data_IF_705119190786
#
_entry.id   IF_705119190786
#
_cell.length_a   1.000
_cell.length_b   1.000
_cell.length_c   1.000
_cell.angle_alpha   90.00
_cell.angle_beta   90.00
_cell.angle_gamma   90.00
#
_symmetry.space_group_name_H-M   'P 1'
#
loop_
_entity.id
_entity.type
_entity.pdbx_description
1 polymer ?
#
# COMPACT_ATOMS: atom_id res chain seq x y z
N UNK A 1 -8.94 -17.04 31.28
CA UNK A 1 -9.92 -16.49 30.94
C UNK A 1 -9.47 -15.61 30.43
N UNK A 2 -9.08 -14.88 29.01
CA UNK A 2 -9.62 -13.99 28.46
C UNK A 2 -9.67 -13.93 26.91
N UNK A 3 -10.87 -14.42 26.08
CA UNK A 3 -11.41 -14.59 24.93
C UNK A 3 -12.40 -14.35 24.00
N UNK A 4 -13.78 -13.12 25.00
CA UNK A 4 -14.20 -12.87 24.42
C UNK A 4 -14.07 -11.59 23.68
N UNK A 5 -13.38 -10.63 24.59
CA UNK A 5 -13.66 -9.10 24.94
C UNK A 5 -12.19 -8.77 23.71
N UNK A 6 -11.14 -9.93 23.38
CA UNK A 6 -10.01 -9.64 22.74
C UNK A 6 -10.62 -10.15 21.04
N UNK A 7 -11.58 -11.08 20.72
CA UNK A 7 -11.65 -11.65 19.16
C UNK A 7 -13.17 -9.99 19.07
N UNK A 8 -13.64 -9.64 19.74
CA UNK A 8 -14.37 -8.60 18.99
C UNK A 8 -13.49 -7.21 18.96
N UNK A 9 -12.37 -6.77 19.62
CA UNK A 9 -11.49 -5.78 19.54
C UNK A 9 -10.57 -6.27 18.48
N UNK A 10 -10.44 -7.22 18.26
CA UNK A 10 -9.64 -7.84 17.12
C UNK A 10 -10.06 -7.51 15.53
N UNK A 11 -11.49 -8.14 15.78
CA UNK A 11 -12.40 -7.72 14.29
C UNK A 11 -12.84 -6.16 14.22
N UNK A 12 -12.73 -5.86 15.39
CA UNK A 12 -13.12 -4.21 14.72
C UNK A 12 -11.81 -3.28 14.22
N UNK A 13 -11.00 -3.78 14.68
CA UNK A 13 -9.24 -3.40 13.41
C UNK A 13 -9.35 -4.17 12.74
N UNK A 14 -9.62 -5.26 12.40
CA UNK A 14 -9.84 -5.90 10.66
C UNK A 14 -10.84 -5.27 10.02
N UNK A 15 -12.29 -4.47 10.32
CA UNK A 15 -12.63 -4.05 9.58
C UNK A 15 -12.57 -2.07 9.83
N UNK A 16 -11.52 -1.43 10.61
CA UNK A 16 -11.25 -0.52 10.20
C UNK A 16 -9.59 -0.36 9.38
N UNK A 17 -8.71 -1.44 9.62
CA UNK A 17 -7.63 -1.81 9.03
C UNK A 17 -7.87 -2.10 6.97
N UNK A 18 -7.68 -1.93 6.33
CA UNK A 18 -7.81 -1.95 4.92
C UNK A 18 -6.93 -2.99 4.82
N UNK A 19 -7.37 -4.32 4.31
CA UNK A 19 -6.37 -5.15 3.36
C UNK A 19 -5.21 -4.82 3.37
N UNK A 20 -3.85 -5.03 3.53
CA UNK A 20 -2.65 -4.84 2.92
C UNK A 20 -2.78 -5.02 1.40
N UNK A 21 -3.42 -6.08 0.79
CA UNK A 21 -3.71 -6.21 -0.59
C UNK A 21 -4.26 -5.71 -1.55
N UNK A 22 -5.79 -5.01 -0.66
CA UNK A 22 -6.48 -4.03 -1.42
C UNK A 22 -5.74 -2.99 -1.48
N UNK A 23 -5.12 -2.48 -0.41
CA UNK A 23 -4.30 -1.03 -0.55
C UNK A 23 -3.37 -1.57 -1.54
N UNK A 24 -2.90 -2.12 -1.51
CA UNK A 24 -1.58 -2.44 -2.90
C UNK A 24 -2.51 -2.38 -4.33
N UNK A 25 -3.39 -2.73 -4.48
CA UNK A 25 -4.24 -2.77 -5.34
C UNK A 25 -4.91 -1.23 -5.52
N UNK A 26 -5.28 -0.92 -4.78
CA UNK A 26 -5.68 0.64 -4.61
C UNK A 26 -4.69 1.62 -5.52
N UNK A 27 -3.64 0.85 -4.77
CA UNK A 27 -1.86 1.98 -5.65
C UNK A 27 -2.42 1.66 -7.12
N UNK A 28 -1.87 0.16 -6.87
CA UNK A 28 -2.02 -0.38 -8.30
C UNK A 28 -2.31 0.64 -9.26
N UNK A 29 -3.71 0.39 -8.87
CA UNK A 29 -5.06 1.22 -9.60
C UNK A 29 -4.42 2.74 -10.33
N UNK A 30 -4.55 3.41 -8.98
CA UNK A 30 -3.88 4.62 -9.22
C UNK A 30 -2.73 4.91 -9.54
N UNK A 31 -1.66 4.23 -9.86
CA UNK A 31 -0.83 4.67 -10.68
C UNK A 31 -0.54 4.25 -11.72
N UNK A 32 -1.45 2.97 -12.15
CA UNK A 32 -2.14 2.96 -13.59
C UNK A 32 -3.01 3.64 -14.46
N UNK A 33 -2.99 4.65 -13.98
CA UNK A 33 -4.14 5.70 -14.37
C UNK A 33 -2.87 7.12 -14.63
N UNK A 34 -1.51 7.04 -14.03
CA UNK A 34 -0.75 7.77 -14.18
C UNK A 34 -0.02 7.92 -15.50
N UNK A 35 0.70 9.02 -16.42
CA UNK A 35 1.80 8.87 -17.46
C UNK A 35 2.77 8.21 -16.77
N UNK A 36 3.67 7.95 -17.91
CA UNK A 36 4.60 7.58 -17.25
C UNK A 36 5.73 8.69 -16.78
N UNK A 37 5.54 9.57 -17.40
CA UNK A 37 6.37 10.85 -16.69
C UNK A 37 5.85 10.76 -15.14
N UNK A 38 4.77 11.19 -14.58
CA UNK A 38 4.32 10.79 -13.59
C UNK A 38 4.94 9.92 -12.81
N UNK A 39 4.94 8.81 -13.00
CA UNK A 39 5.03 7.66 -12.67
C UNK A 39 7.16 8.11 -11.85
N UNK A 40 7.62 8.23 -13.47
CA UNK A 40 8.93 8.77 -12.65
C UNK A 40 9.39 9.44 -11.55
N UNK A 41 8.23 10.39 -11.85
CA UNK A 41 8.27 11.79 -10.18
C UNK A 41 8.22 10.64 -8.91
N UNK A 42 7.32 10.12 -8.86
CA UNK A 42 6.89 8.81 -7.76
C UNK A 42 8.01 8.02 -7.60
N UNK A 43 8.62 7.55 -8.44
CA UNK A 43 9.67 6.37 -8.33
C UNK A 43 11.02 7.06 -7.60
N UNK A 44 11.63 8.42 -7.90
CA UNK A 44 12.03 9.46 -7.19
C UNK A 44 11.57 9.65 -5.56
N UNK A 45 10.20 10.06 -5.30
CA UNK A 45 9.64 9.91 -4.06
C UNK A 45 10.02 8.90 -2.92
N UNK A 46 9.45 8.28 -3.73
CA UNK A 46 9.55 6.51 -2.76
C UNK A 46 10.68 6.36 -2.65
N UNK A 47 12.38 6.69 -3.57
CA UNK A 47 13.25 6.27 -3.06
C UNK A 47 14.01 6.70 -2.17
N UNK A 48 13.18 7.97 -1.88
CA UNK A 48 13.97 8.96 -0.80
C UNK A 48 13.31 8.45 0.51
N UNK A 49 11.91 7.57 0.54
CA UNK A 49 11.32 7.53 1.83
C UNK A 49 10.80 5.89 2.62
N UNK A 50 11.19 5.34 1.65
CA UNK A 50 10.56 3.76 1.81
C UNK A 50 11.41 2.43 1.03
N UNK A 51 11.65 1.44 1.15
CA UNK A 51 12.32 0.77 0.02
C UNK A 51 11.78 1.23 -1.18
N UNK A 52 13.45 1.35 -2.19
CA UNK A 52 13.04 1.61 -3.19
C UNK A 52 12.63 0.52 -3.84
N UNK A 53 11.69 1.17 -5.11
CA UNK A 53 10.94 0.50 -5.98
C UNK A 53 12.15 0.05 -6.87
N UNK A 54 11.86 -1.17 -7.82
CA UNK A 54 12.64 -1.98 -8.57
C UNK A 54 12.79 -1.15 -9.82
N UNK A 55 11.70 -0.34 -9.88
CA UNK A 55 11.04 0.51 -11.29
C UNK A 55 10.03 0.80 -11.27
N UNK A 56 9.57 1.87 -12.59
CA UNK A 56 8.25 2.90 -12.14
C UNK A 56 7.20 2.09 -12.62
N UNK A 57 6.84 0.88 -12.80
CA UNK A 57 5.94 -0.26 -13.24
C UNK A 57 4.64 0.44 -11.56
N UNK A 58 3.52 0.30 -12.26
CA UNK A 58 2.34 0.74 -11.50
C UNK A 58 2.45 -0.56 -10.27
N UNK A 59 2.73 -1.85 -10.45
CA UNK A 59 2.73 -3.26 -9.80
C UNK A 59 3.92 -2.69 -8.52
N UNK A 60 5.14 -2.40 -8.78
CA UNK A 60 6.44 -2.12 -8.40
C UNK A 60 6.29 -0.66 -7.29
N UNK A 61 5.90 0.36 -8.15
CA UNK A 61 5.54 1.61 -7.35
C UNK A 61 4.34 1.14 -6.15
N UNK A 62 3.14 0.14 -6.47
CA UNK A 62 2.19 -0.33 -5.18
C UNK A 62 3.08 -0.91 -4.16
N UNK A 63 3.41 -1.98 -4.11
CA UNK A 63 4.40 -2.58 -3.26
C UNK A 63 5.32 -1.58 -2.49
N UNK A 64 6.09 -1.34 -3.06
CA UNK A 64 6.68 0.13 -2.04
C UNK A 64 5.82 0.88 -0.91
N UNK A 65 4.29 1.29 -1.51
CA UNK A 65 3.68 2.48 -1.52
C UNK A 65 2.82 1.92 -0.31
N UNK A 66 1.82 0.52 -0.05
CA UNK A 66 1.69 -0.26 1.01
C UNK A 66 2.22 -0.16 2.42
N UNK A 67 3.24 0.08 2.56
CA UNK A 67 4.08 0.12 3.85
C UNK A 67 4.25 1.54 4.09
N UNK A 68 4.11 2.77 3.27
CA UNK A 68 4.57 3.64 3.77
C UNK A 68 3.90 4.36 5.32
#
# INVERSE_FOLDING_TARGET
MSTAADAARRYQYMLRTPDPTQIEQAHQQAFAAMTPSERDEVLQALAKTSEVPSDASPTSLARSATWL
#
